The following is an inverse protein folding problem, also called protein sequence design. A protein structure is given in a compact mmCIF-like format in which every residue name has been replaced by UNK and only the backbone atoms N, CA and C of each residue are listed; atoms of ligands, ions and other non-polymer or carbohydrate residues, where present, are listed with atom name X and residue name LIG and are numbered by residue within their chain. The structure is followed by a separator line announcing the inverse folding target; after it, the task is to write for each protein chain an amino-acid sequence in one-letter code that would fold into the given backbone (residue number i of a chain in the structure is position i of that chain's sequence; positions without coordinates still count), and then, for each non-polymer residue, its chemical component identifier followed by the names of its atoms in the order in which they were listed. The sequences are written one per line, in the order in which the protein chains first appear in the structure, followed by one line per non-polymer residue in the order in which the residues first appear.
data_IF_441547929849
#
_entry.id   IF_441547929849
#
_cell.length_a   1.000
_cell.length_b   1.000
_cell.length_c   1.000
_cell.angle_alpha   90.00
_cell.angle_beta   90.00
_cell.angle_gamma   90.00
#
_symmetry.space_group_name_H-M   'P 1'
#
loop_
_entity.id
_entity.type
_entity.pdbx_description
1 polymer ?
#
# COMPACT_ATOMS: atom_id res chain seq x y z
N UNK A 1 -7.66 37.23 -22.47
CA UNK A 1 -7.69 35.47 -23.19
C UNK A 1 -6.38 35.92 -23.85
N UNK A 2 -6.18 37.14 -24.77
CA UNK A 2 -5.24 37.21 -26.00
C UNK A 2 -3.67 36.63 -25.12
N UNK A 3 -3.15 37.49 -24.10
CA UNK A 3 -2.16 37.44 -23.61
C UNK A 3 -1.91 35.81 -23.19
N UNK A 4 -2.71 35.30 -22.75
CA UNK A 4 -2.23 33.71 -22.30
C UNK A 4 -1.63 33.04 -23.42
N UNK A 5 -2.63 33.16 -24.40
CA UNK A 5 -2.82 32.48 -25.67
C UNK A 5 -1.16 32.56 -26.37
N UNK A 6 -0.21 33.66 -26.09
CA UNK A 6 1.07 33.83 -26.39
C UNK A 6 1.92 33.97 -25.66
N UNK A 7 1.70 33.27 -24.40
CA UNK A 7 2.56 33.09 -23.55
C UNK A 7 2.49 31.34 -24.06
N UNK A 8 1.86 30.88 -23.88
CA UNK A 8 1.23 29.41 -24.63
C UNK A 8 1.74 28.88 -25.80
N UNK A 9 2.18 29.79 -27.25
CA UNK A 9 2.46 29.70 -27.97
C UNK A 9 3.75 30.17 -28.19
N UNK A 10 4.90 30.48 -27.26
CA UNK A 10 6.03 30.28 -27.05
C UNK A 10 6.89 29.71 -26.33
N UNK A 11 6.01 28.67 -25.70
CA UNK A 11 6.48 27.05 -25.41
C UNK A 11 6.96 26.42 -26.61
N UNK A 12 8.49 26.88 -26.61
CA UNK A 12 9.39 25.91 -27.88
C UNK A 12 8.83 24.69 -28.00
N UNK A 13 8.76 24.24 -29.07
CA UNK A 13 8.67 23.03 -29.33
C UNK A 13 9.56 21.87 -28.96
N UNK A 14 11.21 22.00 -28.97
CA UNK A 14 11.50 21.57 -27.67
C UNK A 14 11.33 20.93 -26.55
N UNK A 15 10.48 22.09 -25.87
CA UNK A 15 9.98 21.20 -24.43
C UNK A 15 8.88 20.38 -24.46
N UNK A 16 8.52 20.45 -25.29
CA UNK A 16 7.39 19.18 -25.24
C UNK A 16 7.94 17.99 -26.20
N UNK A 17 9.00 18.01 -26.83
CA UNK A 17 9.99 16.88 -27.35
C UNK A 17 10.63 16.90 -26.08
N UNK A 18 11.08 17.41 -25.55
CA UNK A 18 11.97 16.88 -24.37
C UNK A 18 10.87 16.28 -23.08
N UNK A 19 10.14 16.98 -22.85
CA UNK A 19 8.82 16.22 -21.86
C UNK A 19 8.60 14.73 -22.72
N UNK A 20 8.25 14.84 -23.68
CA UNK A 20 7.77 13.15 -24.55
C UNK A 20 8.59 12.25 -24.57
N UNK A 21 10.10 12.52 -24.81
CA UNK A 21 11.26 11.59 -24.87
C UNK A 21 11.83 11.67 -22.96
N UNK A 22 11.57 12.12 -21.99
CA UNK A 22 11.73 11.89 -20.66
C UNK A 22 10.70 11.07 -20.55
N UNK A 23 9.64 11.29 -20.77
CA UNK A 23 8.20 10.15 -20.47
C UNK A 23 8.64 8.95 -21.28
N UNK A 24 9.03 8.95 -22.38
CA UNK A 24 9.23 7.84 -22.82
C UNK A 24 10.40 7.28 -22.28
N UNK A 25 11.61 7.63 -21.94
CA UNK A 25 13.08 6.79 -21.78
C UNK A 25 12.55 6.34 -20.20
N UNK A 26 11.22 7.23 -19.06
CA UNK A 26 11.08 6.62 -17.98
C UNK A 26 9.74 5.32 -18.76
N UNK A 27 9.08 5.31 -19.71
CA UNK A 27 8.39 4.17 -19.72
C UNK A 27 9.37 3.51 -20.09
N UNK A 28 10.22 3.45 -21.19
CA UNK A 28 11.30 2.53 -21.21
C UNK A 28 11.98 1.50 -20.45
N UNK A 29 12.61 2.71 -19.62
CA UNK A 29 13.22 2.22 -17.92
C UNK A 29 12.43 1.48 -17.12
N UNK A 30 11.07 1.01 -17.06
CA UNK A 30 10.00 1.01 -16.39
C UNK A 30 9.80 -0.99 -16.23
N UNK A 31 10.68 -1.75 -15.34
CA UNK A 31 10.71 -3.19 -15.56
C UNK A 31 8.92 -3.15 -15.42
N UNK A 32 8.15 -4.55 -15.94
CA UNK A 32 7.22 -5.03 -15.70
C UNK A 32 6.86 -4.58 -14.32
N UNK A 33 7.14 -5.22 -13.40
CA UNK A 33 6.97 -5.22 -11.50
C UNK A 33 6.70 -3.59 -11.41
N UNK A 34 7.25 -2.49 -11.97
CA UNK A 34 7.74 -1.40 -11.66
C UNK A 34 6.14 -1.03 -12.53
N UNK A 35 5.79 -1.09 -13.37
CA UNK A 35 3.90 -0.65 -14.18
C UNK A 35 3.40 -1.48 -13.13
N UNK A 36 3.24 -2.37 -12.79
CA UNK A 36 2.30 -2.91 -11.86
C UNK A 36 1.96 -2.68 -10.55
N UNK A 37 3.10 -1.85 -10.04
CA UNK A 37 3.25 -0.79 -8.82
C UNK A 37 2.77 0.60 -9.14
N UNK A 38 2.89 0.82 -10.24
CA UNK A 38 1.89 2.26 -10.89
C UNK A 38 0.65 1.98 -11.31
N UNK A 39 -0.04 1.15 -11.31
CA UNK A 39 -1.04 1.05 -11.69
C UNK A 39 -2.26 0.83 -10.45
N UNK A 40 -1.41 0.73 -9.48
CA UNK A 40 -2.20 0.66 -8.54
C UNK A 40 -2.01 1.98 -7.45
N UNK A 41 -1.30 3.13 -8.10
CA UNK A 41 -1.31 3.87 -7.74
C UNK A 41 -2.06 4.80 -8.31
N UNK A 42 -2.31 4.42 -9.83
CA UNK A 42 -3.47 4.76 -10.09
C UNK A 42 -4.68 4.22 -10.24
N UNK A 43 -4.98 3.16 -9.48
CA UNK A 43 -6.04 3.05 -8.78
C UNK A 43 -6.74 3.24 -7.53
N UNK A 44 -5.71 3.75 -7.16
CA UNK A 44 -6.14 4.80 -5.63
C UNK A 44 -7.09 5.93 -5.90
N UNK A 45 -6.68 6.97 -6.62
CA UNK A 45 -7.77 7.80 -7.31
C UNK A 45 -8.79 7.51 -7.77
N UNK A 46 -9.07 6.47 -7.97
CA UNK A 46 -10.32 5.42 -8.95
C UNK A 46 -11.37 5.14 -7.77
N UNK A 47 -10.88 5.13 -6.52
CA UNK A 47 -11.20 4.30 -5.56
C UNK A 47 -11.88 4.96 -4.55
N UNK A 48 -10.89 6.42 -4.61
CA UNK A 48 -11.76 7.60 -3.92
C UNK A 48 -12.46 8.51 -4.60
N UNK A 49 -12.87 8.27 -6.26
CA UNK A 49 -13.56 8.81 -6.97
C UNK A 49 -15.10 8.21 -6.58
N UNK A 50 -15.44 6.62 -6.88
CA UNK A 50 -15.48 5.78 -6.93
C UNK A 50 -16.63 5.75 -5.31
N UNK A 51 -16.02 5.54 -4.33
CA UNK A 51 -16.34 6.41 -3.13
C UNK A 51 -16.98 7.70 -2.86
N UNK A 52 -16.64 8.15 -3.39
CA UNK A 52 -17.37 9.59 -3.11
C UNK A 52 -18.86 9.42 -3.56
N UNK A 53 -18.97 8.65 -4.27
CA UNK A 53 -20.88 8.48 -5.02
C UNK A 53 -21.10 6.77 -4.42
N UNK A 54 -21.01 6.63 -3.30
CA UNK A 54 -21.36 5.44 -2.98
C UNK A 54 -22.65 4.85 -3.48
N UNK A 55 -23.13 4.56 -3.98
CA UNK A 55 -24.00 3.99 -5.22
C UNK A 55 -23.90 2.35 -4.78
N UNK A 56 -24.81 1.42 -4.74
CA UNK A 56 -24.09 0.25 -4.74
C UNK A 56 -23.16 -0.38 -5.92
N UNK A 57 -23.48 -0.10 -7.07
CA UNK A 57 -22.75 -0.23 -7.88
C UNK A 57 -21.34 -0.48 -8.15
N UNK A 58 -21.04 1.41 -7.65
CA UNK A 58 -19.93 1.93 -7.26
C UNK A 58 -19.09 1.10 -6.35
N UNK A 59 -19.68 0.79 -5.67
CA UNK A 59 -19.39 -0.09 -3.74
C UNK A 59 -18.88 -1.23 -4.68
N UNK A 60 -19.35 -2.45 -5.05
CA UNK A 60 -19.59 -3.35 -6.17
C UNK A 60 -18.10 -3.37 -6.85
N UNK A 61 -18.02 -2.76 -8.06
CA UNK A 61 -16.57 -1.59 -8.68
C UNK A 61 -15.40 -1.56 -8.00
N UNK A 62 -15.79 -0.49 -6.80
CA UNK A 62 -14.58 -0.28 -6.24
C UNK A 62 -13.81 -1.20 -4.94
N UNK A 63 -14.57 -2.46 -4.49
CA UNK A 63 -14.23 -3.33 -3.77
C UNK A 63 -13.17 -4.15 -5.32
N UNK A 64 -14.28 -4.50 -5.96
CA UNK A 64 -13.09 -5.70 -6.97
C UNK A 64 -12.01 -4.97 -7.44
N UNK A 65 -11.92 -3.81 -7.93
CA UNK A 65 -10.82 -2.64 -8.24
C UNK A 65 -9.71 -2.98 -6.66
N UNK A 66 -10.02 -2.56 -5.72
CA UNK A 66 -9.48 -2.50 -3.77
C UNK A 66 -9.10 -4.21 -4.03
N UNK A 67 -9.56 -5.46 -3.91
CA UNK A 67 -9.26 -6.64 -4.00
C UNK A 67 -8.13 -6.96 -4.92
N UNK A 68 -8.39 -6.79 -6.35
CA UNK A 68 -7.47 -6.93 -7.34
C UNK A 68 -5.86 -6.05 -7.47
N UNK A 69 -6.24 -4.69 -6.69
CA UNK A 69 -4.61 -3.86 -6.55
C UNK A 69 -4.27 -4.98 -5.49
N UNK A 70 -4.73 -5.01 -4.02
CA UNK A 70 -4.33 -5.30 -3.36
C UNK A 70 -3.71 -6.75 -3.97
N UNK A 71 -4.41 -7.65 -3.98
CA UNK A 71 -3.57 -9.82 -4.66
C UNK A 71 -2.53 -9.02 -5.85
N UNK A 72 -2.38 -8.09 -6.73
CA UNK A 72 -1.32 -7.86 -7.46
C UNK A 72 0.19 -7.73 -7.01
N UNK A 73 -0.06 -6.98 -5.81
CA UNK A 73 1.03 -6.71 -4.81
C UNK A 73 2.21 -8.51 -4.15
N UNK A 74 1.24 -9.30 -4.22
CA UNK A 74 1.75 -10.34 -4.21
C UNK A 74 2.55 -11.26 -5.17
N UNK A 75 1.62 -10.62 -6.41
CA UNK A 75 2.26 -11.50 -7.73
C UNK A 75 3.03 -10.80 -8.08
N UNK A 76 3.11 -9.44 -8.31
CA UNK A 76 4.87 -8.76 -8.65
C UNK A 76 5.81 -8.93 -7.45
N UNK A 77 5.57 -9.03 -6.91
CA UNK A 77 6.94 -9.10 -5.82
C UNK A 77 7.32 -10.75 -5.95
N UNK A 78 6.77 -11.86 -6.03
CA UNK A 78 6.91 -12.84 -6.65
C UNK A 78 7.60 -13.08 -8.38
N UNK A 79 6.93 -12.00 -8.72
CA UNK A 79 7.63 -12.10 -10.38
C UNK A 79 8.37 -10.90 -10.54
N UNK A 80 8.85 -10.21 -9.99
CA UNK A 80 10.05 -9.47 -9.61
C UNK A 80 11.42 -10.64 -9.26
N UNK A 81 11.24 -11.05 -8.35
CA UNK A 81 12.38 -12.54 -7.81
C UNK A 81 12.65 -13.32 -8.96
N UNK A 82 11.93 -14.28 -9.41
CA UNK A 82 11.59 -14.80 -10.65
C UNK A 82 11.94 -14.76 -11.88
N UNK A 83 12.08 -13.17 -11.84
CA UNK A 83 12.67 -13.09 -13.12
C UNK A 83 13.95 -12.06 -13.15
N UNK A 84 14.35 -11.79 -11.86
CA UNK A 84 15.84 -11.58 -11.73
C UNK A 84 15.30 -9.80 -11.78
N UNK A 85 14.07 -9.19 -11.91
CA UNK A 85 13.97 -8.00 -12.52
C UNK A 85 13.78 -7.10 -11.41
N UNK A 86 14.48 -7.24 -10.43
CA UNK A 86 14.39 -6.02 -8.89
C UNK A 86 15.16 -5.11 -9.29
N UNK A 87 14.06 -3.71 -9.16
CA UNK A 87 15.26 -2.60 -9.36
C UNK A 87 15.25 -1.78 -8.64
N UNK A 88 16.28 -0.72 -7.90
CA UNK A 88 16.11 -0.09 -7.11
C UNK A 88 15.01 0.81 -6.52
N UNK A 89 14.25 1.31 -7.41
CA UNK A 89 13.05 2.22 -7.15
C UNK A 89 12.07 1.41 -7.21
N UNK A 90 11.29 -0.01 -7.56
CA UNK A 90 10.69 -0.46 -7.07
C UNK A 90 10.90 -1.09 -5.95
N UNK A 91 12.12 -1.68 -5.56
CA UNK A 91 12.17 -1.77 -3.80
C UNK A 91 11.77 -0.57 -3.17
N UNK A 92 11.84 0.90 -3.77
CA UNK A 92 11.31 1.65 -2.28
C UNK A 92 9.98 2.30 -2.70
N UNK A 93 9.39 2.36 -4.11
CA UNK A 93 8.01 2.05 -3.77
C UNK A 93 6.84 1.24 -3.81
N UNK A 94 7.26 0.06 -3.66
CA UNK A 94 6.69 -1.03 -3.61
C UNK A 94 6.10 -1.07 -2.49
N UNK A 95 6.63 -0.80 -1.47
CA UNK A 95 6.32 -0.54 0.15
C UNK A 95 5.17 0.76 0.47
N UNK A 96 5.24 1.62 -0.53
CA UNK A 96 4.94 2.53 -0.24
C UNK A 96 3.56 2.97 -0.95
N UNK A 97 3.43 2.12 -1.92
CA UNK A 97 2.24 2.37 -3.05
C UNK A 97 1.58 1.58 -2.21
N UNK A 98 1.42 0.36 -1.49
CA UNK A 98 0.98 -0.70 -0.88
C UNK A 98 0.53 -0.50 0.09
N UNK A 99 1.19 0.59 1.24
CA UNK A 99 0.65 1.51 2.68
C UNK A 99 -0.45 2.69 1.91
N UNK A 100 -0.06 3.61 0.91
CA UNK A 100 -0.93 4.24 0.52
C UNK A 100 -2.29 3.57 -0.15
N UNK A 101 -2.37 2.33 -0.56
CA UNK A 101 -3.99 1.95 -1.26
C UNK A 101 -4.22 1.56 0.22
N UNK A 102 -3.94 1.05 0.74
CA UNK A 102 -4.55 0.85 2.28
C UNK A 102 -4.84 2.00 3.24
N UNK A 103 -4.39 2.83 3.40
CA UNK A 103 -4.41 3.56 4.00
C UNK A 103 -5.35 4.84 3.44
N UNK A 104 -5.46 4.96 1.74
CA UNK A 104 -6.19 5.73 1.26
C UNK A 104 -7.92 5.10 1.29
N UNK A 105 -7.68 3.95 1.35
CA UNK A 105 -9.43 3.32 1.18
C UNK A 105 -10.09 3.39 2.64
N UNK A 106 -9.04 3.21 3.81
CA UNK A 106 -9.19 3.51 4.91
C UNK A 106 -9.67 5.19 5.37
N UNK A 107 -8.81 6.56 4.96
CA UNK A 107 -9.35 7.21 4.78
C UNK A 107 -11.07 7.39 4.11
N UNK A 108 -11.12 6.95 3.07
CA UNK A 108 -12.49 7.29 2.34
C UNK A 108 -13.87 6.23 3.58
N UNK A 109 -13.44 5.05 4.12
CA UNK A 109 -14.06 4.79 5.08
C UNK A 109 -14.42 5.58 6.04
N UNK A 110 -13.62 6.38 6.71
CA UNK A 110 -13.74 7.29 7.45
C UNK A 110 -14.84 8.20 6.98
N UNK A 111 -14.55 8.81 6.29
CA UNK A 111 -14.98 10.25 5.37
C UNK A 111 -17.10 9.32 5.13
N UNK A 112 -17.24 8.51 4.99
CA UNK A 112 -18.03 7.15 4.55
C UNK A 112 -18.93 7.02 6.40
N UNK A 113 -18.00 6.77 7.13
CA UNK A 113 -18.42 6.96 8.65
C UNK A 113 -18.59 5.69 8.77
N UNK A 114 -17.96 4.61 8.66
CA UNK A 114 -18.19 3.10 8.21
C UNK A 114 -16.73 2.93 9.46
N UNK A 115 -15.66 3.12 9.87
CA UNK A 115 -14.85 3.52 10.48
C UNK A 115 -14.19 4.37 11.38
N UNK A 116 -13.94 4.16 12.77
CA UNK A 116 -13.34 5.34 13.24
C UNK A 116 -12.08 5.76 12.72
N UNK A 117 -11.60 7.29 12.87
CA UNK A 117 -10.64 7.62 12.51
C UNK A 117 -9.48 7.38 13.67
N UNK A 118 -9.81 7.34 15.11
CA UNK A 118 -8.94 6.88 16.23
C UNK A 118 -8.16 5.39 15.88
N UNK A 119 -9.05 4.48 14.87
CA UNK A 119 -8.49 2.97 14.55
C UNK A 119 -8.20 2.89 13.82
N UNK A 120 -7.84 3.73 12.86
CA UNK A 120 -6.80 4.10 11.41
C UNK A 120 -6.03 4.81 12.06
N UNK A 121 -6.02 5.67 13.19
CA UNK A 121 -4.85 6.58 13.10
C UNK A 121 -3.42 5.46 14.05
N UNK A 122 -4.14 4.40 14.86
CA UNK A 122 -3.73 3.21 15.53
C UNK A 122 -2.90 2.78 14.39
N UNK A 123 -3.27 2.09 13.18
CA UNK A 123 -2.69 1.52 12.21
C UNK A 123 -1.61 2.38 12.31
N UNK A 124 -1.82 3.83 11.38
CA UNK A 124 -0.59 4.16 11.02
C UNK A 124 0.31 4.50 11.51
N UNK A 125 0.17 4.96 12.76
CA UNK A 125 0.96 4.82 13.94
C UNK A 125 1.72 3.82 14.09
N UNK A 126 1.95 2.91 14.02
CA UNK A 126 2.30 1.59 14.06
C UNK A 126 3.07 1.49 12.68
N UNK A 127 2.56 1.40 11.70
CA UNK A 127 3.15 1.51 10.33
C UNK A 127 4.32 2.97 10.33
N UNK A 128 4.20 3.34 10.06
CA UNK A 128 5.45 4.36 10.57
C UNK A 128 6.58 4.16 11.54
N UNK A 129 5.95 4.14 12.86
CA UNK A 129 6.88 3.29 13.78
C UNK A 129 7.83 2.45 13.42
N UNK A 130 7.16 1.28 13.27
CA UNK A 130 8.22 -0.14 12.41
C UNK A 130 8.75 0.44 11.22
N UNK A 131 8.14 1.11 10.44
CA UNK A 131 9.47 1.81 8.95
C UNK A 131 10.25 2.62 9.21
N UNK A 132 10.10 3.45 10.54
CA UNK A 132 11.34 4.58 11.23
C UNK A 132 12.16 3.81 11.47
N UNK A 133 11.71 2.80 12.51
CA UNK A 133 13.14 2.10 13.27
C UNK A 133 13.42 0.60 11.87
N UNK A 134 12.87 0.37 11.19
CA UNK A 134 13.67 -0.47 9.87
C UNK A 134 14.96 0.40 9.27
N UNK A 135 14.69 1.76 8.72
CA UNK A 135 15.62 2.98 8.51
C UNK A 135 16.64 3.26 9.07
N UNK A 136 16.83 3.26 10.37
CA UNK A 136 17.65 3.58 11.55
C UNK A 136 18.16 2.09 11.48
N UNK A 137 19.84 1.91 11.10
CA UNK A 137 20.82 1.04 11.06
C UNK A 137 21.44 1.02 12.88
N UNK A 138 21.14 2.19 13.50
CA UNK A 138 21.87 2.22 15.06
C UNK A 138 20.90 1.34 15.50
N UNK A 139 19.29 1.71 15.53
CA UNK A 139 18.30 0.85 16.03
C UNK A 139 18.28 -0.85 15.99
N UNK A 140 18.23 -1.19 14.58
CA UNK A 140 18.45 -2.02 14.49
C UNK A 140 19.41 -3.34 13.98
N UNK A 141 20.68 -2.69 14.81
CA UNK A 141 21.83 -3.71 15.26
C UNK A 141 21.93 -4.41 13.59
N UNK A 142 23.28 -5.61 13.56
CA UNK A 142 23.64 -6.22 12.81
C UNK A 142 22.50 -7.56 12.74
N UNK A 143 21.48 -7.62 13.81
CA UNK A 143 20.63 -8.42 13.01
C UNK A 143 19.70 -8.40 11.81
N UNK A 144 19.84 -9.02 10.96
CA UNK A 144 19.17 -9.24 9.88
C UNK A 144 18.37 -9.80 10.54
N UNK A 145 17.09 -8.93 10.60
CA UNK A 145 16.10 -9.37 11.38
C UNK A 145 15.46 -9.99 9.93
N UNK A 146 15.55 -11.34 9.35
CA UNK A 146 15.17 -12.57 8.65
C UNK A 146 13.46 -13.40 9.07
N UNK A 147 12.91 -12.69 7.61
CA UNK A 147 12.14 -13.42 7.88
C UNK A 147 10.73 -12.65 8.01
N UNK A 148 9.80 -12.76 6.90
CA UNK A 148 8.42 -12.31 6.80
C UNK A 148 7.44 -13.02 8.07
N UNK A 149 7.34 -12.87 8.89
CA UNK A 149 6.64 -13.39 9.98
C UNK A 149 5.37 -13.28 10.06
N UNK A 150 4.78 -14.41 10.09
CA UNK A 150 3.43 -15.23 9.92
C UNK A 150 2.50 -13.81 10.10
N UNK A 151 3.12 -13.61 11.29
CA UNK A 151 2.25 -12.03 11.79
C UNK A 151 1.86 -11.12 11.18
N UNK A 152 2.86 -10.19 10.32
CA UNK A 152 3.07 -9.61 9.46
C UNK A 152 2.08 -9.75 8.37
N UNK A 153 2.06 -11.26 7.80
CA UNK A 153 1.04 -11.25 6.82
C UNK A 153 -0.35 -11.17 6.96
N UNK A 154 -0.24 -12.22 8.64
CA UNK A 154 -1.52 -12.17 8.69
C UNK A 154 -2.59 -11.09 9.11
N UNK A 155 -1.66 -9.93 9.31
CA UNK A 155 -1.83 -8.43 9.79
C UNK A 155 -2.33 -8.22 8.60
N UNK A 156 -1.86 -8.10 7.60
CA UNK A 156 -1.78 -7.20 5.64
C UNK A 156 -3.07 -7.90 5.46
N UNK A 157 -3.13 -9.23 5.64
CA UNK A 157 -4.49 -10.12 4.84
C UNK A 157 -5.70 -9.65 5.44
N UNK A 158 -5.42 -9.43 6.82
CA UNK A 158 -6.87 -8.88 7.80
C UNK A 158 -7.43 -7.97 7.58
N UNK A 159 -6.16 -6.89 6.66
CA UNK A 159 -6.92 -5.30 6.82
C UNK A 159 -7.21 -5.62 5.49
N UNK A 160 -6.87 -6.53 4.58
CA UNK A 160 -7.51 -6.43 2.88
C UNK A 160 -8.68 -6.58 2.82
N UNK A 161 -8.92 -8.01 3.67
CA UNK A 161 -10.36 -8.55 3.99
C UNK A 161 -11.64 -7.32 4.65
N UNK A 162 -10.82 -6.47 5.92
CA UNK A 162 -12.17 -5.78 6.66
C UNK A 162 -12.44 -4.55 6.05
N UNK A 163 -11.32 -4.21 4.89
CA UNK A 163 -11.55 -2.90 4.02
C UNK A 163 -12.48 -3.63 3.10
N UNK A 164 -12.56 -4.58 2.56
CA UNK A 164 -13.11 -5.21 1.19
C UNK A 164 -14.65 -5.73 1.97
N UNK A 165 -14.88 -5.80 3.16
CA UNK A 165 -15.82 -5.91 3.93
C UNK A 165 -16.76 -4.87 4.56
N UNK A 166 -16.35 -4.08 4.35
CA UNK A 166 -16.53 -2.19 4.64
C UNK A 166 -17.05 -1.46 3.17
N UNK A 167 -16.10 -1.58 2.06
CA UNK A 167 -16.21 -1.25 0.86
C UNK A 167 -17.68 -1.75 0.53
N UNK A 168 -17.88 -3.25 0.48
CA UNK A 168 -19.00 -3.78 0.08
C UNK A 168 -20.25 -3.68 0.19
N UNK A 169 -21.12 -3.31 -0.56
CA UNK A 169 -22.89 -3.18 -0.19
C UNK A 169 -23.02 -4.49 0.24
N UNK A 170 -22.66 -4.84 1.56
CA UNK A 170 -24.01 -6.14 2.00
C UNK A 170 -24.85 -4.99 3.11
N UNK A 171 -25.92 -5.96 3.19
CA UNK A 171 -26.90 -6.09 4.24
C UNK A 171 -26.49 -5.33 5.75
N UNK A 172 -26.80 -4.53 5.94
CA UNK A 172 -26.60 -4.27 7.48
C UNK A 172 -26.28 -5.21 8.62
N UNK A 173 -26.50 -5.98 8.64
CA UNK A 173 -26.19 -7.64 9.14
C UNK A 173 -24.95 -7.32 9.43
N UNK A 174 -23.98 -7.21 8.39
CA UNK A 174 -22.79 -7.82 7.71
C UNK A 174 -22.12 -6.43 8.67
N UNK A 175 -22.23 -5.52 8.97
CA UNK A 175 -21.64 -4.29 9.33
C UNK A 175 -20.80 -4.09 10.80
N UNK A 176 -21.63 -5.36 11.41
CA UNK A 176 -20.79 -5.56 12.79
C UNK A 176 -19.80 -6.27 12.91
N UNK A 177 -20.04 -7.68 11.78
CA UNK A 177 -18.75 -8.36 11.92
C UNK A 177 -17.58 -8.22 10.95
N UNK A 178 -17.84 -7.24 10.37
CA UNK A 178 -17.31 -6.18 8.88
C UNK A 178 -16.35 -5.43 9.90
N UNK A 179 -16.82 -4.51 11.25
CA UNK A 179 -16.21 -3.62 12.24
C UNK A 179 -15.11 -5.02 12.89
N UNK A 180 -15.57 -5.93 13.59
CA UNK A 180 -14.84 -6.72 14.34
C UNK A 180 -14.08 -7.21 13.48
N UNK A 181 -13.61 -7.66 12.21
CA UNK A 181 -12.44 -8.23 11.71
C UNK A 181 -11.55 -6.91 11.13
N UNK A 182 -12.03 -5.70 10.86
CA UNK A 182 -11.14 -4.23 11.67
C UNK A 182 -10.79 -4.32 12.42
N UNK A 183 -10.84 -4.61 13.81
CA UNK A 183 -10.40 -4.36 14.92
C UNK A 183 -9.91 -5.08 15.52
N UNK A 184 -10.08 -6.59 15.09
CA UNK A 184 -8.70 -7.34 14.71
C UNK A 184 -7.66 -7.33 14.15
N UNK A 185 -7.79 -6.81 12.86
CA UNK A 185 -6.42 -6.28 12.27
C UNK A 185 -6.16 -5.31 12.92
N UNK A 186 -6.63 -4.29 13.77
CA UNK A 186 -5.89 -3.45 14.50
C UNK A 186 -4.96 -4.46 15.37
N UNK A 187 -5.82 -5.18 16.58
CA UNK A 187 -4.86 -6.06 17.20
C UNK A 187 -3.95 -7.07 16.56
N UNK A 188 -4.40 -7.25 15.19
CA UNK A 188 -2.73 -8.07 15.18
C UNK A 188 -1.72 -7.25 14.46
N UNK A 189 -2.24 -5.71 14.12
CA UNK A 189 -0.86 -5.30 13.87
C UNK A 189 0.14 -5.06 14.64
N UNK A 190 -0.75 -4.82 16.19
CA UNK A 190 0.07 -4.37 17.94
C UNK A 190 1.03 -5.04 17.70
N UNK A 191 0.20 -6.64 17.68
CA UNK A 191 0.83 -8.02 17.94
C UNK A 191 2.11 -7.87 17.09
N UNK A 192 2.19 -8.33 15.84
CA UNK A 192 3.34 -8.10 14.70
C UNK A 192 4.02 -7.23 15.13
N UNK A 193 3.86 -5.65 15.50
CA UNK A 193 5.13 -4.67 16.19
C UNK A 193 5.50 -5.11 17.40
N UNK A 194 5.25 -5.62 18.44
CA UNK A 194 5.50 -6.35 19.41
C UNK A 194 6.48 -7.31 18.91
N UNK A 195 6.40 -8.37 18.19
CA UNK A 195 7.49 -9.22 18.24
C UNK A 195 8.29 -8.81 17.35
N UNK A 196 8.09 -7.54 16.38
CA UNK A 196 8.86 -7.04 15.95
C UNK A 196 10.11 -6.28 17.04
N UNK A 197 9.62 -6.07 17.83
CA UNK A 197 10.21 -4.90 19.12
C UNK A 197 11.28 -6.05 19.99
N UNK A 198 10.31 -7.24 20.23
CA UNK A 198 10.75 -7.97 20.96
C UNK A 198 10.93 -9.43 20.76
N UNK A 199 12.01 -9.52 19.54
CA UNK A 199 12.04 -10.78 19.43
C UNK A 199 12.33 -11.70 20.12
N UNK A 200 11.77 -13.15 20.03
CA UNK A 200 12.10 -14.23 21.39
C UNK A 200 13.61 -14.40 21.35
N UNK A 201 14.03 -14.74 22.00
CA UNK A 201 15.70 -15.01 22.37
C UNK A 201 16.26 -16.11 21.93
N UNK A 202 15.63 -16.95 20.90
CA UNK A 202 15.57 -18.33 20.59
C UNK A 202 16.53 -18.28 19.47
N UNK A 203 16.62 -17.07 18.91
CA UNK A 203 17.23 -17.06 17.24
C UNK A 203 18.91 -16.15 17.41
N UNK A 204 19.24 -16.23 19.07
CA UNK A 204 20.78 -15.82 19.06
C UNK A 204 21.36 -16.74 19.50
N UNK A 205 21.16 -18.61 19.63
CA UNK A 205 21.83 -19.50 19.60
C UNK A 205 22.19 -20.30 18.83
N UNK A 206 21.71 -19.72 17.41
CA UNK A 206 22.49 -21.36 16.50
C UNK A 206 23.37 -20.45 15.90
N UNK A 207 23.83 -18.96 15.93
CA UNK A 207 25.42 -18.42 15.27
C UNK A 207 26.29 -18.42 16.58
N UNK A 208 26.42 -19.26 17.84
CA UNK A 208 28.14 -19.19 18.00
C UNK A 208 29.09 -20.53 17.86
N UNK A 209 28.22 -21.56 17.04
CA UNK A 209 29.09 -22.57 16.72
C UNK A 209 29.60 -22.79 15.38
N UNK A 210 29.71 -21.59 14.69
CA UNK A 210 30.59 -21.45 13.85
C UNK A 210 31.76 -21.12 13.58
#
# INVERSE_FOLDING_TARGET
LTKIKLVFASIEPSFEIYFITILLFFICLMNLPTWITLSRLLGLPFILYLLSYPTPENRWLCMAIFVIAASTDWLDGYLARKLDLVTELGKFLDPLVDKLLVLGSMLALIELQKIPAWGVCLILARELAISGWRVNPKLTGNTSISGANIWGKLKTVSQIIAIALLIAPLADRWYLPSLVVFWLSVLLTYISGAIYLFPPQQQFSAKSQD
#
